data_IF_116560304951
#
_entry.id   IF_116560304951
#
_cell.length_a   1.000
_cell.length_b   1.000
_cell.length_c   1.000
_cell.angle_alpha   90.00
_cell.angle_beta   90.00
_cell.angle_gamma   90.00
#
_symmetry.space_group_name_H-M   'P 1'
#
loop_
_entity.id
_entity.type
_entity.pdbx_description
1 polymer ?
#
# COMPACT_ATOMS: atom_id res chain seq x y z
N UNK A 1 11.18 11.54 -6.51
CA UNK A 1 10.22 10.68 -5.70
C UNK A 1 8.51 10.93 -6.06
N UNK A 2 7.77 10.34 -6.73
CA UNK A 2 6.51 9.91 -6.35
C UNK A 2 5.72 9.46 -5.59
N UNK A 3 5.03 10.45 -5.18
CA UNK A 3 4.34 9.65 -3.64
C UNK A 3 2.95 10.28 -4.03
N UNK A 4 2.27 8.81 -4.02
CA UNK A 4 0.55 9.28 -4.03
C UNK A 4 0.03 9.70 -2.73
N UNK A 5 -1.14 10.43 -3.08
CA UNK A 5 -2.23 11.12 -2.58
C UNK A 5 -3.77 10.26 -2.09
N UNK A 6 -3.73 9.55 -1.44
CA UNK A 6 -4.98 9.00 -1.65
C UNK A 6 -6.32 9.24 -1.16
N UNK A 7 -7.10 9.77 -1.61
CA UNK A 7 -8.10 10.19 -1.20
C UNK A 7 -9.12 9.15 0.12
N UNK A 8 -9.12 9.38 1.27
CA UNK A 8 -10.10 9.04 2.26
C UNK A 8 -10.75 9.43 3.15
N UNK A 9 -11.86 8.57 3.98
CA UNK A 9 -12.70 9.63 5.04
C UNK A 9 -12.26 10.50 5.77
N UNK A 10 -10.92 9.48 6.80
CA UNK A 10 -9.82 10.28 7.86
C UNK A 10 -8.85 9.68 7.20
N UNK A 11 -7.76 10.60 7.10
CA UNK A 11 -6.26 9.94 6.90
C UNK A 11 -5.77 9.65 8.37
N UNK A 12 -6.37 9.92 9.43
CA UNK A 12 -5.64 9.61 10.95
C UNK A 12 -6.15 7.78 10.72
N UNK A 13 -7.84 7.85 11.11
CA UNK A 13 -8.02 6.08 10.69
C UNK A 13 -7.30 5.48 9.90
N UNK A 14 -7.43 6.02 8.68
CA UNK A 14 -6.77 5.24 7.48
C UNK A 14 -5.49 5.04 7.67
N UNK A 15 -4.42 6.20 8.07
CA UNK A 15 -2.97 5.27 9.11
C UNK A 15 -2.94 4.10 9.67
N UNK A 16 -3.96 4.52 10.70
CA UNK A 16 -3.96 3.06 11.43
C UNK A 16 -4.17 1.71 10.76
N UNK A 17 -5.27 1.88 9.76
CA UNK A 17 -5.32 0.69 8.66
C UNK A 17 -4.62 0.30 8.51
N UNK A 18 -3.32 1.15 7.83
CA UNK A 18 -2.03 0.11 6.93
C UNK A 18 -1.16 0.19 8.11
N UNK A 19 -1.05 0.98 9.25
CA UNK A 19 -0.13 0.28 10.42
C UNK A 19 -0.10 -0.94 10.91
N UNK A 20 -2.24 -1.42 11.15
CA UNK A 20 -2.12 -2.62 11.42
C UNK A 20 -1.68 -3.94 10.74
N UNK A 21 -1.80 -3.14 9.34
CA UNK A 21 -1.26 -4.27 7.96
C UNK A 21 0.57 -4.83 7.98
N UNK A 22 1.18 -3.66 8.88
CA UNK A 22 2.50 -3.18 8.59
C UNK A 22 3.39 -2.60 8.33
N UNK A 23 2.79 -1.60 7.98
CA UNK A 23 2.94 -0.17 7.22
C UNK A 23 3.68 0.66 8.66
N UNK A 24 4.74 1.47 8.49
CA UNK A 24 5.30 2.65 9.48
C UNK A 24 4.78 4.04 9.18
N UNK A 25 4.32 4.84 9.77
CA UNK A 25 3.84 5.85 10.06
C UNK A 25 5.32 6.83 9.93
N UNK A 26 5.18 7.47 8.91
CA UNK A 26 6.06 8.18 8.88
C UNK A 26 5.96 10.09 9.63
N UNK A 27 4.70 10.05 9.23
CA UNK A 27 4.24 11.17 9.74
C UNK A 27 2.37 11.93 9.63
N UNK A 28 1.95 12.31 10.49
CA UNK A 28 0.74 12.62 10.57
C UNK A 28 0.35 14.21 11.08
N UNK A 29 -0.08 15.32 10.50
CA UNK A 29 -0.32 16.29 10.49
C UNK A 29 -1.30 16.78 11.94
N UNK A 30 -1.23 17.67 12.58
CA UNK A 30 -1.55 18.08 14.09
C UNK A 30 -3.44 17.88 13.78
N UNK A 31 -4.22 17.24 14.16
CA UNK A 31 -6.14 16.84 14.10
C UNK A 31 -6.70 18.34 14.07
N UNK A 32 -6.29 19.37 14.28
CA UNK A 32 -6.34 20.52 14.59
C UNK A 32 -6.05 21.50 13.24
N UNK A 33 -5.19 21.14 12.45
CA UNK A 33 -4.62 21.99 11.38
C UNK A 33 -6.21 21.90 9.76
N UNK A 34 -5.79 22.98 9.41
CA UNK A 34 -7.18 22.71 8.06
C UNK A 34 -6.75 21.86 7.03
N UNK A 35 -5.58 21.03 7.23
CA UNK A 35 -5.26 20.11 6.16
C UNK A 35 -4.83 18.81 6.50
N UNK A 36 -6.10 17.87 7.26
CA UNK A 36 -5.72 16.43 7.39
C UNK A 36 -4.96 15.67 6.58
N UNK A 37 -3.41 15.20 6.64
CA UNK A 37 -2.63 14.43 6.37
C UNK A 37 -2.10 13.85 6.59
N UNK A 38 -1.70 12.54 6.57
CA UNK A 38 -0.62 11.35 7.21
C UNK A 38 0.33 10.58 6.15
N UNK A 39 1.25 9.66 6.17
CA UNK A 39 1.96 9.43 5.36
C UNK A 39 2.62 7.86 5.94
N UNK A 40 2.22 6.95 5.00
CA UNK A 40 2.80 5.45 5.71
C UNK A 40 3.75 5.23 4.68
N UNK A 41 4.49 4.30 5.13
CA UNK A 41 5.69 3.43 4.38
C UNK A 41 6.06 1.95 4.29
N UNK A 42 6.22 1.34 3.14
CA UNK A 42 6.75 -0.20 3.41
C UNK A 42 7.63 -0.10 2.59
N UNK A 43 8.80 -0.41 3.00
CA UNK A 43 10.09 -0.77 2.50
C UNK A 43 10.34 0.15 1.66
N UNK A 44 9.91 1.51 2.35
CA UNK A 44 10.90 2.82 1.58
C UNK A 44 9.68 2.88 0.49
N UNK A 45 8.86 2.49 0.27
CA UNK A 45 7.35 2.76 -0.50
C UNK A 45 6.74 3.43 0.72
N UNK A 46 6.31 4.68 0.08
CA UNK A 46 5.81 5.97 0.83
C UNK A 46 4.13 5.97 -0.40
N UNK A 47 3.06 6.34 0.82
CA UNK A 47 1.79 6.71 0.53
C UNK A 47 1.03 7.86 1.35
N UNK A 48 0.71 8.97 0.80
CA UNK A 48 -0.03 9.95 1.71
C UNK A 48 -1.53 9.75 1.94
N UNK A 49 -1.95 9.95 2.66
CA UNK A 49 -3.38 9.83 2.90
C UNK A 49 -3.55 10.72 3.49
N UNK A 50 -4.90 11.67 2.45
CA UNK A 50 -5.41 12.82 2.67
C UNK A 50 -6.90 12.25 2.66
N UNK A 51 -7.80 13.59 2.99
CA UNK A 51 -9.27 13.69 2.82
C UNK A 51 -9.74 13.32 1.09
N UNK A 52 -11.26 12.94 1.07
CA UNK A 52 -11.88 13.13 0.79
C UNK A 52 -12.57 14.50 -0.47
N UNK A 53 -11.61 15.53 -0.67
CA UNK A 53 -12.37 16.35 -1.31
C UNK A 53 -13.46 16.34 -2.34
N UNK A 54 -14.37 16.76 -2.19
CA UNK A 54 -15.75 16.60 -3.29
C UNK A 54 -15.00 17.18 -4.80
N UNK A 55 -14.37 18.59 -4.94
CA UNK A 55 -13.89 18.54 -6.51
C UNK A 55 -12.82 17.43 -6.99
N UNK A 56 -12.31 17.03 -6.25
CA UNK A 56 -11.61 15.95 -6.79
C UNK A 56 -12.01 13.96 -6.88
N UNK A 57 -12.88 13.89 -5.81
CA UNK A 57 -13.92 13.03 -5.70
C UNK A 57 -15.58 13.25 -5.86
N UNK A 58 -16.02 13.38 -6.38
CA UNK A 58 -17.48 13.23 -5.85
C UNK A 58 -18.10 12.75 -5.22
N UNK A 59 -19.14 12.78 -4.36
CA UNK A 59 -19.13 11.79 -3.62
C UNK A 59 -20.10 11.09 -3.94
N UNK A 60 -20.80 10.69 -4.98
CA UNK A 60 -20.84 9.09 -5.63
C UNK A 60 -20.02 8.45 -6.47
N UNK A 61 -19.19 8.93 -6.25
CA UNK A 61 -17.95 8.11 -6.71
C UNK A 61 -16.91 7.93 -5.56
N UNK A 62 -17.24 7.76 -4.19
CA UNK A 62 -16.52 7.32 -3.30
C UNK A 62 -16.13 5.48 -3.01
N UNK A 63 -17.35 5.40 -3.43
CA UNK A 63 -16.84 3.82 -3.12
C UNK A 63 -16.29 2.98 -4.09
N UNK A 64 -15.98 3.86 -5.32
CA UNK A 64 -15.13 3.68 -6.10
C UNK A 64 -13.68 4.14 -6.08
N UNK A 65 -13.48 4.81 -5.25
CA UNK A 65 -12.04 5.79 -5.17
C UNK A 65 -10.57 4.81 -5.84
N UNK A 66 -10.33 3.39 -5.52
CA UNK A 66 -9.53 3.56 -6.02
C UNK A 66 -9.28 2.25 -7.12
N UNK A 67 -10.60 2.72 -7.78
CA UNK A 67 -10.70 1.98 -9.00
C UNK A 67 -9.71 2.53 -10.68
N UNK A 68 -9.46 1.41 -11.26
CA UNK A 68 -8.51 1.50 -12.84
C UNK A 68 -7.17 2.20 -11.92
N UNK A 69 -6.68 1.77 -11.13
CA UNK A 69 -5.51 2.03 -10.25
C UNK A 69 -5.16 0.77 -9.41
N UNK A 70 -3.62 0.48 -9.39
CA UNK A 70 -2.87 -0.62 -8.93
C UNK A 70 -1.47 -0.13 -8.38
N UNK A 71 -1.37 -0.05 -7.18
CA UNK A 71 0.14 0.30 -6.89
C UNK A 71 0.71 -0.80 -6.92
N UNK A 72 2.25 -1.18 -7.49
CA UNK A 72 3.43 -2.02 -7.33
C UNK A 72 4.09 -1.27 -6.76
N UNK A 73 4.82 -2.45 -5.54
CA UNK A 73 5.90 -2.21 -4.44
C UNK A 73 6.79 -3.46 -4.18
N UNK A 74 7.79 -2.70 -4.02
CA UNK A 74 8.83 -4.96 -3.81
C UNK A 74 9.61 -4.14 -2.59
N UNK A 75 9.10 -5.46 -1.61
CA UNK A 75 10.05 -5.70 -0.16
C UNK A 75 10.59 -6.51 -0.40
N UNK A 76 11.51 -6.72 0.31
CA UNK A 76 12.65 -7.91 0.66
C UNK A 76 12.03 -8.83 0.41
N UNK A 77 12.70 -10.10 -0.66
CA UNK A 77 12.20 -11.35 -0.15
C UNK A 77 12.18 -12.09 1.01
N UNK A 78 12.84 -11.22 1.85
CA UNK A 78 13.06 -12.28 3.18
C UNK A 78 11.95 -11.81 3.81
N UNK A 79 11.62 -10.89 4.15
CA UNK A 79 9.95 -9.83 4.57
C UNK A 79 8.45 -10.56 3.95
N UNK A 80 8.70 -10.96 2.69
CA UNK A 80 7.29 -11.34 1.90
C UNK A 80 6.55 -11.77 2.98
N UNK A 81 6.59 -12.69 3.26
CA UNK A 81 5.97 -13.53 4.17
C UNK A 81 5.38 -13.06 5.51
N UNK A 82 5.91 -12.13 6.12
CA UNK A 82 5.45 -11.64 7.49
C UNK A 82 4.70 -10.59 6.91
N UNK A 83 5.14 -9.94 5.89
CA UNK A 83 3.94 -8.62 5.05
C UNK A 83 2.95 -9.38 4.53
N UNK A 84 2.60 -10.38 4.44
CA UNK A 84 1.63 -11.15 3.52
C UNK A 84 0.84 -11.87 5.01
N UNK A 85 1.34 -11.96 6.10
CA UNK A 85 0.66 -12.22 7.03
C UNK A 85 0.03 -11.23 7.71
N UNK A 86 0.58 -10.16 8.35
CA UNK A 86 0.02 -8.79 8.11
C UNK A 86 -1.15 -8.97 7.80
N UNK A 87 -0.77 -8.57 6.42
CA UNK A 87 -2.27 -8.01 5.61
C UNK A 87 -2.88 -8.91 5.25
N UNK A 88 -3.12 -10.27 5.40
CA UNK A 88 -3.79 -11.26 5.98
C UNK A 88 -5.19 -10.73 6.95
N UNK A 89 -4.61 -10.40 8.08
CA UNK A 89 -5.37 -10.32 8.75
C UNK A 89 -5.95 -9.03 8.77
N UNK A 90 -5.73 -7.68 8.04
CA UNK A 90 -6.01 -6.48 8.46
C UNK A 90 -6.17 -5.66 7.54
N UNK A 91 -5.90 -6.36 6.17
CA UNK A 91 -6.16 -5.74 4.84
C UNK A 91 -7.95 -6.03 4.57
N UNK A 92 -8.82 -5.33 3.54
CA UNK A 92 -10.06 -5.50 3.33
C UNK A 92 -10.07 -6.95 2.43
N UNK A 93 -8.98 -7.57 1.44
CA UNK A 93 -8.62 -8.60 1.01
C UNK A 93 -7.21 -9.15 0.16
N UNK A 94 -6.74 -9.83 0.55
CA UNK A 94 -5.61 -10.61 0.14
C UNK A 94 -5.89 -11.50 -0.91
N UNK A 95 -5.19 -11.86 -2.10
CA UNK A 95 -4.88 -13.13 -2.76
C UNK A 95 -3.64 -13.72 -1.95
N UNK A 96 -3.65 -15.08 -2.08
CA UNK A 96 -2.28 -16.01 -2.22
C UNK A 96 -0.86 -15.54 -2.84
N UNK A 97 0.26 -15.62 -1.85
CA UNK A 97 1.63 -15.17 -2.32
C UNK A 97 1.50 -16.43 -3.59
N UNK A 98 2.43 -16.00 -5.03
CA UNK A 98 2.17 -17.16 -5.85
C UNK A 98 3.00 -16.07 -7.06
N UNK A 99 3.81 -16.99 -7.36
CA UNK A 99 4.81 -16.52 -8.94
C UNK A 99 3.81 -15.98 -9.45
N UNK A 100 4.36 -15.01 -10.19
CA UNK A 100 3.57 -14.28 -10.90
C UNK A 100 4.50 -14.59 -12.66
N UNK A 101 3.71 -14.71 -13.62
CA UNK A 101 4.11 -14.25 -14.92
C UNK A 101 5.75 -13.95 -15.50
N UNK A 102 5.41 -12.73 -14.63
CA UNK A 102 6.85 -11.83 -15.08
C UNK A 102 7.98 -12.35 -14.30
N UNK A 103 7.56 -13.47 -13.02
CA UNK A 103 8.88 -13.95 -12.23
C UNK A 103 8.96 -13.83 -10.81
N UNK A 104 8.46 -12.49 -10.57
CA UNK A 104 8.17 -12.11 -9.48
C UNK A 104 7.02 -13.02 -8.50
N UNK A 105 7.33 -13.10 -6.96
CA UNK A 105 6.85 -14.06 -5.79
C UNK A 105 6.27 -12.91 -5.30
N UNK A 106 4.30 -12.49 -5.84
CA UNK A 106 3.96 -11.23 -5.28
C UNK A 106 2.20 -11.88 -4.57
N UNK A 107 1.88 -10.85 -3.93
CA UNK A 107 0.57 -10.92 -3.53
C UNK A 107 -0.21 -9.74 -3.68
N UNK A 108 -1.57 -9.76 -4.11
CA UNK A 108 -2.72 -8.52 -4.07
C UNK A 108 -2.88 -8.13 -2.76
N UNK A 109 -3.35 -6.93 -2.53
CA UNK A 109 -3.45 -6.59 -1.04
C UNK A 109 -4.75 -5.29 -1.06
N UNK A 110 -5.93 -5.42 -0.81
CA UNK A 110 -6.92 -4.17 -0.93
C UNK A 110 -7.14 -3.45 0.36
N UNK A 111 -6.18 -2.32 0.83
CA UNK A 111 -6.70 -1.54 1.79
C UNK A 111 -7.53 -0.07 1.35
N UNK A 112 -8.52 -0.15 2.32
CA UNK A 112 -9.70 1.29 2.21
C UNK A 112 -10.05 1.32 0.76
N UNK A 113 -9.57 0.38 0.08
CA UNK A 113 -10.58 0.50 -1.30
C UNK A 113 -8.98 0.39 -2.44
N UNK A 114 -7.81 0.56 -1.90
CA UNK A 114 -6.66 0.78 -3.00
C UNK A 114 -6.04 -0.45 -3.25
N UNK A 115 -5.81 -0.81 -4.50
CA UNK A 115 -4.87 -2.05 -4.54
C UNK A 115 -3.64 -1.81 -4.42
N UNK A 116 -2.83 -2.57 -4.09
CA UNK A 116 -1.38 -3.07 -3.74
C UNK A 116 -0.89 -4.29 -4.57
N UNK A 117 -0.27 -4.67 -5.57
CA UNK A 117 1.04 -5.42 -5.87
C UNK A 117 1.72 -5.34 -4.98
N UNK A 118 2.16 -6.52 -3.92
CA UNK A 118 3.03 -6.70 -2.98
C UNK A 118 4.31 -7.46 -3.58
N UNK A 119 5.33 -7.30 -3.92
CA UNK A 119 6.17 -8.03 -4.90
C UNK A 119 7.73 -8.50 -4.07
N UNK A 120 8.10 -9.70 -3.93
CA UNK A 120 9.29 -9.74 -3.37
C UNK A 120 10.47 -9.29 -4.11
N UNK A 121 11.46 -8.29 -3.71
CA UNK A 121 12.83 -8.09 -4.26
C UNK A 121 13.08 -9.20 -5.17
N UNK A 122 13.37 -9.52 -6.49
CA UNK A 122 14.35 -10.75 -6.95
C UNK A 122 15.73 -10.73 -6.40
N UNK A 123 16.08 -11.81 -5.73
CA UNK A 123 17.45 -11.88 -5.23
C UNK A 123 18.70 -12.00 -6.76
N UNK A 124 19.31 -11.18 -6.47
CA UNK A 124 20.22 -10.75 -7.39
C UNK A 124 20.44 -12.47 -7.98
N UNK A 125 20.96 -12.80 -9.11
CA UNK A 125 21.19 -14.28 -9.69
C UNK A 125 22.36 -14.13 -9.22
N UNK A 126 22.56 -15.78 -8.43
CA UNK A 126 24.45 -16.24 -8.08
C UNK A 126 25.09 -15.83 -8.86
N UNK A 127 26.17 -15.34 -9.02
CA UNK A 127 27.45 -15.46 -9.83
C UNK A 127 27.55 -16.22 -11.10
N UNK A 128 27.66 -17.36 -10.63
CA UNK A 128 27.32 -18.11 -11.71
C UNK A 128 26.07 -18.58 -12.21
N UNK A 129 24.89 -18.41 -12.07
CA UNK A 129 23.67 -18.56 -12.08
C UNK A 129 23.47 -18.47 -13.73
N UNK A 130 24.24 -18.09 -14.50
CA UNK A 130 24.06 -17.83 -15.89
C UNK A 130 24.78 -18.80 -16.79
N UNK A 131 26.09 -19.48 -15.72
CA UNK A 131 26.97 -20.23 -16.84
C UNK A 131 25.99 -21.82 -17.28
#
# INVERSE_FOLDING_TARGET
>A
MLTPILATDDPYQAATVFVEAGWSLVFATPRDCGDPLTCVALAGARVMLGTSLPQFLPVQSRAHKGAGIEFHLTVPAADIDAIYQAHSQHADSVTGIAQQPWGERAFHAVLLGYRFLIAADQAEPPPDSGN
#
